data_IF_775939258947
#
_entry.id   IF_775939258947
#
_cell.length_a   1.000
_cell.length_b   1.000
_cell.length_c   1.000
_cell.angle_alpha   90.00
_cell.angle_beta   90.00
_cell.angle_gamma   90.00
#
_symmetry.space_group_name_H-M   'P 1'
#
loop_
_entity.id
_entity.type
_entity.pdbx_description
1 polymer ?
#
# COMPACT_ATOMS: atom_id res chain seq x y z
N UNK A 1 9.29 -3.38 -27.62
CA UNK A 1 8.77 -2.95 -26.17
C UNK A 1 8.69 -4.25 -25.41
N UNK A 2 9.33 -3.61 -24.49
CA UNK A 2 9.41 -4.71 -22.93
C UNK A 2 7.80 -4.68 -22.48
N UNK A 3 7.47 -6.11 -22.76
CA UNK A 3 6.48 -6.69 -21.85
C UNK A 3 6.16 -6.18 -20.47
N UNK A 4 4.74 -5.79 -20.52
CA UNK A 4 3.95 -5.20 -19.49
C UNK A 4 3.93 -6.39 -17.97
N UNK A 5 4.80 -6.52 -17.21
CA UNK A 5 4.60 -7.59 -16.11
C UNK A 5 3.36 -7.69 -15.51
N UNK A 6 2.76 -8.79 -15.26
CA UNK A 6 1.35 -8.59 -14.59
C UNK A 6 1.84 -8.69 -12.81
N UNK A 7 0.80 -8.50 -12.01
CA UNK A 7 0.86 -8.35 -10.87
C UNK A 7 1.60 -9.89 -9.98
N UNK A 8 2.29 -9.67 -9.01
CA UNK A 8 2.65 -11.22 -8.61
C UNK A 8 1.75 -11.90 -7.79
N UNK A 9 1.21 -12.87 -8.04
CA UNK A 9 0.96 -13.93 -7.37
C UNK A 9 1.28 -15.01 -6.02
N UNK A 10 2.51 -15.64 -6.98
CA UNK A 10 2.83 -16.35 -6.65
C UNK A 10 4.59 -16.14 -6.40
N UNK A 11 5.46 -15.67 -5.46
CA UNK A 11 6.58 -15.18 -5.00
C UNK A 11 7.68 -16.24 -5.63
N UNK A 12 7.32 -17.31 -5.41
CA UNK A 12 8.25 -18.68 -5.73
C UNK A 12 8.69 -18.87 -7.27
N UNK A 13 7.62 -18.94 -7.89
CA UNK A 13 7.50 -19.06 -9.45
C UNK A 13 8.00 -17.92 -9.84
N UNK A 14 8.03 -16.34 -9.35
CA UNK A 14 7.83 -14.99 -9.89
C UNK A 14 10.09 -15.12 -9.22
N UNK A 15 10.11 -15.56 -8.07
CA UNK A 15 11.60 -15.72 -8.18
C UNK A 15 12.77 -16.44 -9.34
N UNK A 16 11.95 -17.85 -9.07
CA UNK A 16 12.86 -19.04 -9.60
C UNK A 16 12.35 -18.57 -11.55
N UNK A 17 11.74 -17.73 -12.33
CA UNK A 17 11.77 -17.38 -13.30
C UNK A 17 12.32 -16.02 -13.60
N UNK A 18 12.75 -15.40 -12.57
CA UNK A 18 13.47 -13.79 -12.83
C UNK A 18 15.18 -14.29 -12.32
N UNK A 19 15.27 -14.89 -11.27
CA UNK A 19 17.27 -15.48 -11.21
C UNK A 19 17.24 -16.61 -11.93
N UNK A 20 16.37 -17.61 -12.38
CA UNK A 20 17.07 -18.85 -13.13
C UNK A 20 17.80 -19.69 -12.20
N UNK A 21 17.09 -19.64 -10.72
CA UNK A 21 17.23 -20.28 -10.00
C UNK A 21 16.80 -20.97 -8.71
N UNK A 22 16.83 -22.26 -8.35
CA UNK A 22 15.62 -22.68 -7.28
C UNK A 22 15.73 -21.68 -6.24
N UNK A 23 14.85 -21.28 -5.37
CA UNK A 23 13.81 -20.91 -3.64
C UNK A 23 12.78 -21.30 -3.39
N UNK A 24 13.26 -21.07 -1.41
CA UNK A 24 12.60 -21.86 -1.15
C UNK A 24 11.70 -20.60 0.15
N UNK A 25 10.64 -20.57 0.42
CA UNK A 25 10.20 -19.52 1.71
C UNK A 25 11.28 -19.53 2.55
N UNK A 26 11.94 -18.65 3.49
CA UNK A 26 12.78 -18.43 4.52
C UNK A 26 11.79 -17.78 5.99
N UNK A 27 11.64 -17.12 5.90
CA UNK A 27 10.65 -15.92 6.31
C UNK A 27 9.87 -15.46 6.37
N UNK A 28 8.15 -15.49 7.22
CA UNK A 28 7.18 -14.80 6.62
C UNK A 28 7.52 -13.58 7.86
N UNK A 29 7.10 -12.30 7.40
CA UNK A 29 6.55 -11.36 8.42
C UNK A 29 5.14 -11.06 8.08
N UNK A 30 4.05 -11.34 8.69
CA UNK A 30 2.79 -11.03 8.47
C UNK A 30 1.99 -10.64 9.54
N UNK A 31 2.06 -9.93 10.99
CA UNK A 31 1.53 -9.66 11.88
C UNK A 31 0.44 -8.99 11.47
N UNK A 32 -0.09 -8.33 10.80
CA UNK A 32 -1.09 -7.71 10.41
C UNK A 32 -2.48 -8.37 9.66
N UNK A 33 -2.17 -10.13 9.13
CA UNK A 33 -3.39 -10.42 8.10
C UNK A 33 -4.11 -11.11 8.98
N UNK A 34 -4.54 -11.03 10.51
CA UNK A 34 -5.85 -10.73 11.04
C UNK A 34 -6.66 -10.05 10.79
N UNK A 35 -5.98 -8.40 10.38
CA UNK A 35 -6.73 -7.41 10.50
C UNK A 35 -6.69 -6.99 9.10
N UNK A 36 -6.11 -7.06 7.91
CA UNK A 36 -5.73 -6.24 6.42
C UNK A 36 -7.07 -6.39 6.09
N UNK A 37 -7.13 -5.25 5.05
CA UNK A 37 -8.14 -4.91 4.15
C UNK A 37 -7.77 -5.26 2.60
N UNK A 38 -8.39 -5.40 1.67
CA UNK A 38 -7.89 -5.67 0.22
C UNK A 38 -9.00 -5.26 -0.73
N UNK A 39 -9.55 -3.64 -0.44
CA UNK A 39 -10.74 -3.32 -1.07
C UNK A 39 -9.90 -2.68 -1.94
N UNK A 40 -10.59 -2.37 -3.30
CA UNK A 40 -9.66 -2.52 -4.59
C UNK A 40 -10.37 -0.94 -4.90
N UNK A 41 -10.12 -0.29 -6.54
CA UNK A 41 -10.51 0.71 -7.20
C UNK A 41 -11.52 0.32 -7.53
N UNK A 42 -11.70 -1.07 -8.05
CA UNK A 42 -13.31 -1.17 -8.95
C UNK A 42 -14.20 -0.98 -7.75
N UNK A 43 -13.77 -1.35 -6.70
CA UNK A 43 -14.74 -1.07 -5.32
C UNK A 43 -15.95 0.29 -5.31
N UNK A 44 -15.09 1.36 -5.57
CA UNK A 44 -15.55 2.98 -5.35
C UNK A 44 -15.44 3.56 -6.42
N UNK A 45 -15.17 3.07 -7.92
CA UNK A 45 -14.78 3.40 -8.95
C UNK A 45 -16.31 4.59 -9.34
N UNK A 46 -17.54 3.84 -9.43
CA UNK A 46 -18.76 4.72 -9.25
C UNK A 46 -19.61 4.84 -8.47
N UNK A 47 -18.81 5.04 -7.40
CA UNK A 47 -19.53 5.59 -6.31
C UNK A 47 -19.81 7.38 -6.85
N UNK A 48 -21.25 7.85 -6.19
CA UNK A 48 -21.78 9.26 -6.25
C UNK A 48 -21.54 10.44 -7.38
N UNK A 49 -19.96 10.32 -7.59
CA UNK A 49 -19.33 11.09 -8.81
C UNK A 49 -18.23 10.33 -9.61
N UNK A 50 -18.23 9.40 -9.49
CA UNK A 50 -17.04 9.06 -10.31
C UNK A 50 -15.77 9.28 -9.77
N UNK A 51 -15.04 8.43 -9.58
CA UNK A 51 -13.52 8.41 -9.08
C UNK A 51 -12.61 7.77 -10.16
N UNK A 52 -11.27 8.66 -10.43
CA UNK A 52 -10.40 8.42 -11.72
C UNK A 52 -9.11 8.78 -10.99
N UNK A 53 -8.42 7.83 -11.08
CA UNK A 53 -6.66 8.03 -10.16
C UNK A 53 -6.71 8.01 -8.81
N UNK A 54 -7.72 6.97 -7.76
CA UNK A 54 -7.59 7.24 -6.31
C UNK A 54 -7.03 5.93 -6.04
N UNK A 55 -6.01 5.23 -6.33
CA UNK A 55 -5.28 4.58 -6.44
C UNK A 55 -4.69 5.28 -4.16
N UNK A 56 -4.70 6.36 -4.30
CA UNK A 56 -4.10 7.03 -3.07
C UNK A 56 -4.80 7.13 -1.91
N UNK A 57 -6.18 7.35 -2.01
CA UNK A 57 -7.08 7.41 -1.26
C UNK A 57 -8.16 5.67 -1.45
N UNK A 58 -7.50 4.58 -2.11
CA UNK A 58 -8.04 3.15 -1.99
C UNK A 58 -6.97 3.37 -1.10
N UNK A 59 -5.78 2.81 -1.34
CA UNK A 59 -4.70 2.62 0.27
C UNK A 59 -4.70 3.30 1.17
N UNK A 60 -5.57 4.32 1.32
CA UNK A 60 -5.66 5.18 2.68
C UNK A 60 -6.65 4.46 3.16
N UNK A 61 -7.76 3.82 2.86
CA UNK A 61 -8.75 3.31 2.97
C UNK A 61 -8.55 1.91 3.81
N UNK A 62 -8.18 1.33 2.58
CA UNK A 62 -7.57 -0.07 3.47
C UNK A 62 -6.78 0.28 4.60
N UNK A 63 -5.80 0.99 4.97
CA UNK A 63 -4.76 1.31 5.87
C UNK A 63 -6.14 1.40 7.49
N UNK A 64 -7.03 2.30 7.09
CA UNK A 64 -7.76 3.15 7.81
C UNK A 64 -8.58 1.94 8.71
N UNK A 65 -8.84 0.73 7.86
CA UNK A 65 -9.76 0.05 8.21
C UNK A 65 -8.94 -1.52 8.57
N UNK A 66 -8.10 -1.62 8.59
CA UNK A 66 -6.94 -2.07 8.96
C UNK A 66 -6.74 -1.95 10.44
N UNK A 67 -6.10 -0.61 10.74
CA UNK A 67 -6.54 -0.25 12.16
C UNK A 67 -7.76 -0.23 12.40
N UNK A 68 -9.01 0.19 12.30
CA UNK A 68 -10.22 -0.02 12.73
C UNK A 68 -10.29 -1.36 13.61
N UNK A 69 -9.81 -2.35 12.55
CA UNK A 69 -9.68 -4.44 12.92
C UNK A 69 -8.70 -4.36 14.38
N UNK A 70 -8.40 -3.47 13.70
CA UNK A 70 -6.86 -3.86 15.81
C UNK A 70 -7.58 -3.56 16.51
N UNK A 71 -8.01 -2.54 16.74
CA UNK A 71 -8.30 -1.69 18.16
C UNK A 71 -9.60 -1.85 18.18
N UNK A 72 -10.25 -2.70 17.98
CA UNK A 72 -12.17 -2.86 18.38
C UNK A 72 -12.47 -1.29 18.47
N UNK A 73 -11.66 -0.05 17.90
CA UNK A 73 -12.29 0.87 18.53
C UNK A 73 -13.51 1.56 18.13
N UNK A 74 -14.55 1.49 19.25
CA UNK A 74 -15.75 1.73 19.17
C UNK A 74 -16.24 3.32 18.18
N UNK A 75 -14.81 4.43 18.65
CA UNK A 75 -14.55 5.54 18.00
C UNK A 75 -14.04 5.69 16.32
N UNK A 76 -14.00 4.49 15.90
CA UNK A 76 -13.99 4.31 14.17
C UNK A 76 -15.57 3.70 13.59
N UNK A 77 -16.00 5.01 13.66
CA UNK A 77 -17.52 4.53 13.68
C UNK A 77 -17.63 4.88 11.91
N UNK A 78 -17.01 3.31 11.24
CA UNK A 78 -17.02 3.05 9.99
C UNK A 78 -18.01 2.28 9.43
N UNK A 79 -19.21 3.20 8.88
CA UNK A 79 -20.17 2.57 8.44
C UNK A 79 -20.06 1.66 7.40
N UNK A 80 -18.75 2.01 6.54
CA UNK A 80 -18.83 0.75 5.42
C UNK A 80 -17.75 1.60 4.66
N UNK A 81 -16.82 0.24 3.87
CA UNK A 81 -15.48 0.98 3.14
C UNK A 81 -15.88 1.97 2.42
N UNK A 82 -17.08 1.58 1.84
CA UNK A 82 -17.29 2.90 0.76
C UNK A 82 -17.64 4.44 1.43
N UNK A 83 -18.24 4.30 2.84
CA UNK A 83 -18.48 5.24 2.99
C UNK A 83 -16.99 6.26 3.70
N UNK A 84 -15.92 5.10 4.12
CA UNK A 84 -14.74 5.53 4.10
C UNK A 84 -14.32 6.43 2.79
N UNK A 85 -13.70 5.58 2.04
CA UNK A 85 -13.55 5.90 1.07
C UNK A 85 -14.43 7.57 0.52
N UNK A 86 -14.99 7.66 0.56
CA UNK A 86 -15.65 8.97 -0.37
C UNK A 86 -15.06 10.09 0.88
N UNK A 87 -14.72 9.68 1.89
CA UNK A 87 -14.88 10.10 3.02
C UNK A 87 -13.18 10.49 3.15
N UNK A 88 -12.60 9.81 2.95
CA UNK A 88 -10.68 9.81 2.73
C UNK A 88 -11.04 10.73 1.50
N UNK A 89 -11.51 10.42 0.17
CA UNK A 89 -10.95 10.90 -1.46
C UNK A 89 -11.84 12.28 -0.83
N UNK A 90 -12.79 12.86 -0.11
CA UNK A 90 -13.14 14.47 -0.28
C UNK A 90 -11.79 15.04 0.87
N UNK A 91 -11.69 14.25 1.84
CA UNK A 91 -10.19 14.81 2.50
C UNK A 91 -9.16 15.27 1.82
N UNK A 92 -9.02 14.52 0.52
CA UNK A 92 -7.60 14.44 0.23
C UNK A 92 -7.45 15.49 -1.42
N UNK A 93 -8.97 15.59 -1.52
CA UNK A 93 -9.79 16.88 -2.57
C UNK A 93 -9.53 18.24 -2.20
N UNK A 94 -10.15 17.99 -0.94
CA UNK A 94 -9.98 19.50 -0.02
C UNK A 94 -8.74 20.20 0.15
N UNK A 95 -7.83 19.15 0.76
CA UNK A 95 -6.51 19.58 0.40
C UNK A 95 -5.36 19.72 -0.54
N UNK A 96 -6.18 19.54 -1.72
CA UNK A 96 -5.02 18.94 -2.65
C UNK A 96 -4.63 18.38 -2.67
N UNK A 97 -4.59 17.09 -1.75
CA UNK A 97 -3.49 16.32 -1.65
C UNK A 97 -3.92 14.89 -2.66
N UNK A 98 -5.42 15.13 -3.45
CA UNK A 98 -5.73 14.04 -4.70
C UNK A 98 -6.70 15.18 -5.35
N UNK A 99 -6.11 14.74 -6.77
CA UNK A 99 -6.90 15.05 -7.67
C UNK A 99 -7.55 14.03 -9.00
N UNK A 100 -9.36 14.35 -8.45
CA UNK A 100 -10.03 13.79 -8.87
C UNK A 100 -10.00 13.90 -10.72
N UNK A 101 -9.57 13.43 -11.71
CA UNK A 101 -9.08 14.04 -12.58
C UNK A 101 -8.51 12.73 -13.79
N UNK A 102 -8.20 12.54 -14.69
CA UNK A 102 -7.75 11.75 -15.82
C UNK A 102 -7.26 12.76 -16.86
N UNK A 103 -6.45 13.45 -17.49
CA UNK A 103 -6.73 14.10 -18.43
C UNK A 103 -5.18 12.99 -19.00
N UNK A 104 -5.79 12.85 -20.13
CA UNK A 104 -5.12 11.58 -21.46
C UNK A 104 -4.35 10.57 -20.77
N UNK A 105 -5.21 10.16 -19.69
CA UNK A 105 -4.52 9.14 -18.27
C UNK A 105 -3.40 9.62 -17.68
N UNK A 106 -3.15 10.48 -17.09
CA UNK A 106 -1.51 10.75 -17.06
C UNK A 106 -1.84 11.81 -15.77
N UNK A 107 -2.85 12.98 -16.29
CA UNK A 107 -3.19 13.65 -15.31
C UNK A 107 -3.94 13.55 -13.88
N UNK A 108 -3.69 13.82 -12.83
CA UNK A 108 -4.34 12.97 -11.66
C UNK A 108 -3.93 12.31 -10.41
N UNK A 109 -5.01 12.16 -9.48
CA UNK A 109 -4.32 10.82 -8.39
C UNK A 109 -3.42 11.82 -6.91
N UNK A 110 -2.84 10.89 -6.31
CA UNK A 110 -2.12 11.61 -5.24
C UNK A 110 -0.94 12.22 -5.55
N UNK A 111 -1.00 13.51 -4.47
CA UNK A 111 0.19 13.81 -4.92
C UNK A 111 1.34 13.69 -3.29
N UNK A 112 2.25 13.25 -4.57
CA UNK A 112 3.39 13.00 -3.57
C UNK A 112 3.75 13.82 -2.34
N UNK A 113 3.84 15.38 -2.52
CA UNK A 113 4.58 16.46 -1.47
C UNK A 113 3.22 16.22 -0.16
N UNK A 114 1.90 16.15 -1.04
CA UNK A 114 1.15 16.19 0.31
C UNK A 114 0.41 15.00 0.93
N UNK A 115 1.00 13.66 0.44
CA UNK A 115 0.31 12.72 0.77
C UNK A 115 1.16 12.56 2.72
N UNK A 116 1.97 13.06 2.94
CA UNK A 116 2.26 13.16 4.21
C UNK A 116 1.04 13.49 5.61
N UNK A 117 0.76 15.10 5.15
CA UNK A 117 0.15 15.79 5.94
C UNK A 117 -1.49 15.39 5.64
N UNK A 118 -2.04 14.56 4.51
CA UNK A 118 -3.07 13.94 4.09
C UNK A 118 -3.37 12.76 5.02
N UNK A 119 -2.20 11.85 5.24
CA UNK A 119 -2.67 10.55 6.19
C UNK A 119 -2.73 11.15 7.77
N UNK A 120 -1.77 11.82 7.99
CA UNK A 120 -1.96 12.51 9.29
C UNK A 120 -3.21 12.67 9.51
N UNK A 121 -3.84 13.81 8.60
CA UNK A 121 -5.44 14.32 9.16
C UNK A 121 -6.23 13.63 8.72
N UNK A 122 -6.66 12.35 7.88
CA UNK A 122 -7.33 11.17 7.68
C UNK A 122 -7.27 10.63 8.98
N UNK A 123 -6.06 9.77 9.59
CA UNK A 123 -5.33 9.39 10.99
C UNK A 123 -6.17 10.52 11.61
N UNK A 124 -6.20 11.75 12.01
CA UNK A 124 -7.07 12.74 13.37
C UNK A 124 -8.29 12.62 13.15
N UNK A 125 -8.67 12.67 11.51
CA UNK A 125 -10.24 12.65 11.55
C UNK A 125 -10.79 11.90 12.07
N UNK A 126 -10.32 10.40 11.75
CA UNK A 126 -10.77 8.75 12.71
C UNK A 126 -10.07 8.93 13.92
N UNK A 127 -9.58 9.69 15.02
CA UNK A 127 -9.05 9.52 16.32
C UNK A 127 -8.24 8.43 16.35
N UNK A 128 -7.49 8.02 15.53
CA UNK A 128 -6.35 7.10 15.75
C UNK A 128 -5.11 7.44 16.19
N UNK A 129 -4.83 8.82 15.88
CA UNK A 129 -3.22 9.55 16.22
C UNK A 129 -3.13 9.34 17.42
N UNK A 130 -3.21 9.05 18.37
CA UNK A 130 -3.36 8.65 19.86
C UNK A 130 -2.77 7.26 19.70
N UNK A 131 -3.14 6.60 19.01
CA UNK A 131 -2.55 4.80 19.23
C UNK A 131 -1.71 4.44 17.71
N UNK A 132 -1.04 5.62 16.68
CA UNK A 132 -0.09 5.92 15.78
C UNK A 132 0.60 6.71 15.47
N UNK A 133 1.76 6.38 16.16
CA UNK A 133 3.64 7.51 15.42
C UNK A 133 3.74 7.09 13.82
N UNK A 134 3.52 7.90 12.60
CA UNK A 134 3.95 8.13 11.57
C UNK A 134 5.53 8.21 11.59
N UNK A 135 6.25 7.71 11.13
CA UNK A 135 7.28 7.64 10.26
C UNK A 135 7.79 7.49 8.76
N UNK A 136 8.03 9.11 8.58
CA UNK A 136 8.07 9.54 7.35
C UNK A 136 9.54 9.19 6.25
N UNK A 137 9.52 8.79 4.88
CA UNK A 137 10.59 8.68 4.14
C UNK A 137 10.24 9.07 2.81
N UNK A 138 10.70 10.21 2.66
CA UNK A 138 9.99 10.71 1.54
C UNK A 138 10.82 10.49 0.16
N UNK A 139 12.32 9.34 0.77
CA UNK A 139 13.25 9.15 -0.32
C UNK A 139 13.52 7.60 0.20
N UNK A 140 12.74 6.63 -0.39
CA UNK A 140 12.98 5.06 0.61
C UNK A 140 13.56 4.18 -1.01
N UNK A 141 14.05 3.24 -0.67
CA UNK A 141 13.75 1.90 -1.48
C UNK A 141 13.18 0.47 -0.42
N UNK A 142 13.57 -0.33 -1.50
CA UNK A 142 12.48 -1.57 -0.86
C UNK A 142 13.14 -2.27 0.33
N UNK A 143 14.31 -2.56 0.84
CA UNK A 143 15.12 -2.72 1.73
C UNK A 143 14.60 -1.63 3.42
N UNK A 144 13.98 -0.56 3.07
CA UNK A 144 13.53 0.25 3.73
C UNK A 144 12.41 -0.20 4.08
N UNK A 145 11.78 -0.60 3.42
CA UNK A 145 10.36 -1.09 3.57
C UNK A 145 10.15 -2.39 4.17
N UNK A 146 11.22 -3.72 4.05
CA UNK A 146 11.27 -4.54 4.75
C UNK A 146 11.81 -4.23 6.43
N UNK A 147 13.12 -3.25 6.49
CA UNK A 147 13.18 -3.05 7.61
C UNK A 147 11.89 -2.45 8.69
N UNK A 148 11.04 -1.36 8.04
CA UNK A 148 9.81 -0.81 8.56
C UNK A 148 8.81 -1.90 8.79
N UNK A 149 8.54 -3.37 8.03
CA UNK A 149 7.97 -4.23 8.13
C UNK A 149 8.23 -4.96 8.91
N UNK A 150 9.37 -5.18 8.83
CA UNK A 150 10.42 -6.34 10.25
C UNK A 150 10.00 -5.61 11.73
N UNK A 151 10.00 -4.52 11.63
CA UNK A 151 9.29 -3.79 13.45
C UNK A 151 7.92 -3.60 13.61
N UNK A 152 6.98 -4.65 12.13
CA UNK A 152 5.82 -4.74 12.52
C UNK A 152 4.98 -3.42 12.28
N UNK A 153 5.45 -2.98 11.22
CA UNK A 153 4.75 -1.56 11.17
C UNK A 153 3.75 -2.01 9.66
N UNK A 154 2.61 -0.88 9.88
CA UNK A 154 1.76 -0.94 8.84
C UNK A 154 2.57 -0.26 7.87
N UNK A 155 2.79 -0.48 6.31
CA UNK A 155 3.09 0.70 5.30
C UNK A 155 2.10 1.39 4.21
N UNK A 156 2.02 2.64 3.96
CA UNK A 156 1.54 3.19 3.05
C UNK A 156 2.69 3.76 2.46
N UNK A 157 2.82 3.30 0.43
CA UNK A 157 3.57 2.99 -0.35
C UNK A 157 3.68 3.74 -1.03
N UNK A 158 4.24 4.71 -1.68
CA UNK A 158 4.17 5.61 -3.40
C UNK A 158 5.00 5.26 -3.97
N UNK A 159 4.67 4.30 -5.53
CA UNK A 159 5.32 4.48 -6.16
C UNK A 159 5.59 5.36 -7.18
N UNK A 160 7.09 5.04 -7.93
CA UNK A 160 7.29 5.99 -8.89
C UNK A 160 7.13 6.17 -10.34
N UNK A 161 7.80 4.62 -10.43
CA UNK A 161 8.52 3.89 -11.49
C UNK A 161 8.29 2.18 -11.65
N UNK A 162 7.35 1.60 -10.92
CA UNK A 162 7.28 0.43 -10.53
C UNK A 162 6.88 -0.48 -12.02
N UNK A 163 7.94 -1.41 -12.49
CA UNK A 163 7.76 -2.21 -13.72
C UNK A 163 6.26 -2.36 -13.92
N UNK A 164 5.66 -2.94 -13.39
CA UNK A 164 4.28 -3.35 -13.42
C UNK A 164 3.11 -2.14 -13.13
N UNK A 165 3.20 -1.43 -12.45
CA UNK A 165 2.62 -0.68 -11.30
C UNK A 165 2.26 1.14 -11.81
N UNK A 166 3.69 1.42 -12.53
CA UNK A 166 3.81 2.67 -12.71
C UNK A 166 4.06 3.59 -11.54
N UNK A 167 3.33 4.92 -11.31
CA UNK A 167 3.08 5.72 -10.47
C UNK A 167 1.90 4.90 -9.86
N UNK A 168 1.71 4.46 -8.25
CA UNK A 168 0.82 3.80 -7.82
C UNK A 168 1.16 3.68 -6.16
N UNK A 169 -0.16 4.00 -6.04
CA UNK A 169 -0.39 4.04 -4.35
C UNK A 169 -0.63 2.49 -3.68
N UNK A 170 0.17 2.20 -2.59
CA UNK A 170 -0.89 0.41 -2.11
C UNK A 170 -0.32 0.57 -0.47
N UNK A 171 -1.07 -0.23 -0.03
CA UNK A 171 -0.55 -0.71 1.35
C UNK A 171 -0.10 -1.59 1.62
N UNK A 172 1.08 -1.87 1.99
CA UNK A 172 2.05 -2.73 2.71
C UNK A 172 1.77 -3.58 4.10
N UNK A 173 1.99 -4.72 4.26
CA UNK A 173 1.03 -5.33 5.27
C UNK A 173 2.45 -6.35 6.18
N UNK A 174 3.02 -6.84 5.03
CA UNK A 174 4.00 -7.77 6.02
C UNK A 174 5.32 -7.88 4.23
N UNK A 175 6.00 -9.20 4.62
CA UNK A 175 6.95 -9.09 3.64
C UNK A 175 6.94 -10.81 3.89
N UNK A 176 7.71 -11.76 2.78
CA UNK A 176 8.12 -12.73 2.83
C UNK A 176 9.48 -12.85 2.43
N UNK A 177 10.44 -13.79 2.77
CA UNK A 177 11.42 -13.99 2.20
C UNK A 177 12.20 -15.39 1.59
N UNK A 178 12.40 -15.19 0.45
CA UNK A 178 12.93 -16.64 -0.30
C UNK A 178 14.49 -16.65 -0.27
N UNK A 179 15.00 -17.77 0.25
CA UNK A 179 16.26 -18.41 -0.17
C UNK A 179 17.18 -19.22 -1.06
N UNK A 180 17.73 -18.80 -1.71
CA UNK A 180 18.54 -20.05 -2.36
C UNK A 180 19.45 -21.28 -1.89
N UNK A 181 19.97 -22.08 -1.60
CA UNK A 181 20.86 -23.20 -1.29
C UNK A 181 22.24 -22.58 -1.13
N UNK A 182 22.61 -21.40 -1.63
CA UNK A 182 23.34 -21.03 -1.84
C UNK A 182 23.31 -19.35 -0.80
N UNK A 183 22.63 -19.39 0.17
CA UNK A 183 22.11 -17.94 0.82
C UNK A 183 21.69 -16.69 -0.08
N UNK A 184 21.55 -16.77 -1.21
CA UNK A 184 21.26 -15.62 -1.58
C UNK A 184 19.80 -15.47 -1.17
N UNK A 185 19.24 -13.91 -1.03
CA UNK A 185 17.90 -13.49 -0.15
C UNK A 185 17.38 -12.67 -1.42
N UNK A 186 15.60 -13.03 -1.28
CA UNK A 186 15.28 -11.96 -1.89
C UNK A 186 13.61 -11.84 -1.01
N UNK A 187 13.35 -10.47 -1.84
CA UNK A 187 12.45 -9.84 -0.44
C UNK A 187 10.93 -9.90 -1.53
N UNK A 188 9.38 -10.15 -0.66
CA UNK A 188 8.04 -9.77 -1.45
C UNK A 188 7.74 -9.68 -0.54
N UNK A 189 7.26 -7.96 -0.87
CA UNK A 189 6.26 -7.34 0.35
C UNK A 189 4.76 -7.72 -0.04
N UNK A 190 4.25 -7.81 0.96
CA UNK A 190 2.63 -8.59 0.91
C UNK A 190 1.64 -6.88 0.87
N UNK A 191 1.34 -6.68 -0.38
CA UNK A 191 0.11 -5.75 -0.50
C UNK A 191 -1.53 -5.43 -0.48
N UNK A 192 -2.21 -4.79 -0.45
CA UNK A 192 -3.00 -4.46 -1.08
C UNK A 192 -2.85 -3.48 -2.40
N UNK A 193 -2.86 -4.09 -3.55
CA UNK A 193 -2.51 -3.33 -4.76
C UNK A 193 -4.07 -2.31 -5.19
N UNK A 194 -5.06 -2.20 -4.69
CA UNK A 194 -5.99 -1.73 -5.10
C UNK A 194 -6.66 -2.43 -6.34
N UNK A 195 -6.02 -3.83 -7.42
CA UNK A 195 -6.38 -3.86 -8.12
C UNK A 195 -7.27 -5.41 -8.07
N UNK A 196 -6.80 -6.02 -6.63
CA UNK A 196 -7.13 -6.98 -6.14
C UNK A 196 -7.97 -7.59 -4.83
N UNK A 197 -9.05 -8.05 -4.97
CA UNK A 197 -9.34 -8.37 -3.29
C UNK A 197 -8.93 -9.69 -2.44
N UNK A 198 -7.34 -9.59 -2.98
CA UNK A 198 -6.30 -10.77 -2.71
C UNK A 198 -5.07 -10.18 -2.24
N UNK A 199 -4.25 -10.70 -1.35
CA UNK A 199 -2.67 -9.88 -1.35
C UNK A 199 -2.23 -9.86 -3.11
N UNK A 200 -1.41 -8.87 -2.91
CA UNK A 200 -0.58 -9.25 -4.63
C UNK A 200 1.11 -9.13 -3.49
N UNK A 201 2.25 -9.48 -4.32
CA UNK A 201 3.15 -9.01 -4.35
C UNK A 201 4.17 -7.86 -4.76
N UNK A 202 5.14 -7.43 -4.21
CA UNK A 202 5.84 -6.79 -4.87
C UNK A 202 7.32 -6.97 -4.01
N UNK A 203 8.19 -7.10 -5.65
CA UNK A 203 9.62 -7.30 -4.98
C UNK A 203 10.34 -5.95 -4.64
N UNK A 204 10.93 -6.58 -3.26
CA UNK A 204 11.26 -5.57 -3.00
C UNK A 204 12.53 -4.71 -4.07
N UNK A 205 13.30 -5.19 -4.93
CA UNK A 205 14.24 -5.19 -5.68
C UNK A 205 13.75 -4.42 -7.10
N UNK A 206 12.20 -4.07 -7.39
CA UNK A 206 11.43 -3.53 -8.10
C UNK A 206 11.42 -2.17 -7.48
N UNK A 207 11.20 -1.59 -6.28
CA UNK A 207 11.66 -0.34 -5.66
C UNK A 207 12.67 0.84 -4.95
N UNK A 208 13.91 0.92 -6.23
CA UNK A 208 15.16 1.35 -6.32
C UNK A 208 14.23 2.58 -5.80
N UNK A 209 13.70 3.82 -5.91
CA UNK A 209 12.59 4.84 -5.23
C UNK A 209 11.70 4.92 -5.28
N UNK A 210 10.96 5.01 -4.42
CA UNK A 210 9.76 5.48 -3.85
C UNK A 210 9.23 6.50 -2.42
N UNK A 211 8.61 6.29 -1.92
CA UNK A 211 8.32 7.26 -1.02
C UNK A 211 7.54 6.22 0.06
N UNK A 212 7.32 5.94 1.47
CA UNK A 212 6.69 5.76 2.53
C UNK A 212 6.22 6.07 3.94
N UNK A 213 5.51 5.76 4.10
CA UNK A 213 4.86 6.36 5.78
C UNK A 213 4.39 5.07 6.52
N UNK A 214 5.05 4.63 7.17
CA UNK A 214 5.51 3.76 8.09
C UNK A 214 4.29 4.06 9.62
N UNK A 215 3.48 3.34 9.63
CA UNK A 215 2.81 3.52 11.20
C UNK A 215 2.95 2.43 11.98
N UNK A 216 3.20 2.87 13.22
CA UNK A 216 3.65 2.32 14.42
C UNK A 216 2.65 2.28 15.17
N UNK A 217 1.63 1.11 15.78
CA UNK A 217 0.48 0.84 16.15
C UNK A 217 1.11 1.31 18.05
N UNK A 218 0.60 1.47 18.75
CA UNK A 218 1.38 1.98 20.40
C UNK A 218 -0.26 1.85 21.37
#
# INVERSE_FOLDING_TARGET
MKKKRAPIENIVQDAQKRYQCGFAPARVKDSWAPYESFCTMGDFEHLKHGYRQHCGPTALTNILLTLKNIHSTPELAIESPQSLFIQTARLGRRMLAYYNISLFGRLGGTSWFLMGPYLRMALRKYKVTDHVIVHSYPLAKGSDLVRQLDKGRLVFLQMFHHPTYKAHDVAAYGYQELKTKQGGRVFYLKVADGWSRRPRYIAAADLPLCSMWALEVV
#
